data_IF_812828598871
#
_entry.id   IF_812828598871
#
_cell.length_a   1.000
_cell.length_b   1.000
_cell.length_c   1.000
_cell.angle_alpha   90.00
_cell.angle_beta   90.00
_cell.angle_gamma   90.00
#
_symmetry.space_group_name_H-M   'P 1'
#
loop_
_entity.id
_entity.type
_entity.pdbx_description
1 polymer ?
#
# COMPACT_ATOMS: atom_id res chain seq x y z
N UNK A 1 -0.12 -10.12 -9.60
CA UNK A 1 0.64 -9.42 -9.13
C UNK A 1 0.98 -9.28 -7.75
N UNK A 2 1.96 -9.00 -7.20
CA UNK A 2 2.40 -8.82 -6.12
C UNK A 2 2.74 -7.03 -5.59
N UNK A 3 2.54 -6.85 -4.52
CA UNK A 3 2.66 -5.46 -3.89
C UNK A 3 3.26 -5.85 -2.67
N UNK A 4 4.56 -5.84 -2.31
CA UNK A 4 5.41 -6.16 -1.11
C UNK A 4 5.38 -5.04 -0.15
N UNK A 5 4.87 -4.54 0.85
CA UNK A 5 5.06 -3.03 1.55
C UNK A 5 5.67 -3.28 2.72
N UNK A 6 7.15 -3.09 2.41
CA UNK A 6 8.01 -2.93 3.07
C UNK A 6 8.77 -1.93 4.11
N UNK A 7 8.14 -1.83 5.55
CA UNK A 7 8.55 -0.78 6.53
C UNK A 7 8.83 -0.77 7.76
N UNK A 8 9.72 -1.45 8.48
CA UNK A 8 9.55 -1.95 9.54
C UNK A 8 9.28 -0.12 11.20
N UNK A 9 8.65 -0.71 11.67
CA UNK A 9 8.86 -0.11 12.92
C UNK A 9 8.51 1.59 12.33
N UNK A 10 8.34 1.88 13.65
CA UNK A 10 8.02 3.76 13.61
C UNK A 10 8.98 4.78 12.89
N UNK A 11 10.13 4.24 12.66
CA UNK A 11 11.78 4.71 11.94
C UNK A 11 11.21 4.97 10.70
N UNK A 12 10.44 3.77 9.60
CA UNK A 12 10.26 3.88 8.70
C UNK A 12 9.02 5.03 7.97
N UNK A 13 8.88 5.85 8.95
CA UNK A 13 7.39 6.75 8.69
C UNK A 13 7.99 7.43 7.28
N UNK A 14 9.06 8.00 7.34
CA UNK A 14 9.17 8.32 6.28
C UNK A 14 9.45 8.59 5.03
N UNK A 15 9.64 6.97 4.85
CA UNK A 15 9.87 5.62 3.55
C UNK A 15 7.97 5.45 3.60
N UNK A 16 7.26 5.33 4.17
CA UNK A 16 6.00 5.50 4.14
C UNK A 16 5.91 6.62 3.33
N UNK A 17 5.72 7.36 3.92
CA UNK A 17 5.44 8.80 3.64
C UNK A 17 6.06 9.15 2.10
N UNK A 18 7.07 9.00 1.85
CA UNK A 18 7.69 9.16 0.54
C UNK A 18 7.26 7.78 -0.98
N UNK A 19 6.98 6.62 -0.73
CA UNK A 19 6.30 6.26 -1.27
C UNK A 19 4.81 5.98 -1.54
N UNK A 20 4.00 7.17 -0.57
CA UNK A 20 3.00 7.17 -0.58
C UNK A 20 2.38 9.05 -0.98
N UNK A 21 3.47 9.51 -1.19
CA UNK A 21 3.54 11.15 -1.94
C UNK A 21 3.46 11.02 -3.22
N UNK A 22 2.66 10.25 -4.07
CA UNK A 22 2.44 9.96 -5.24
C UNK A 22 1.43 8.92 -5.75
N UNK A 23 0.44 8.81 -6.42
CA UNK A 23 0.20 7.53 -6.62
C UNK A 23 0.68 6.80 -7.80
N UNK A 24 2.27 7.14 -8.12
CA UNK A 24 2.80 6.26 -9.21
C UNK A 24 3.17 4.83 -9.01
N UNK A 25 3.43 4.54 -7.60
CA UNK A 25 3.49 2.92 -7.43
C UNK A 25 2.08 2.34 -7.98
N UNK A 26 1.42 2.76 -7.13
CA UNK A 26 0.11 2.91 -6.87
C UNK A 26 -0.42 1.98 -8.55
N UNK A 27 -0.14 2.99 -9.30
CA UNK A 27 -1.09 2.98 -10.69
C UNK A 27 -0.15 1.72 -11.54
N UNK A 28 1.49 2.04 -11.51
CA UNK A 28 2.36 1.00 -11.59
C UNK A 28 1.81 -0.56 -11.16
N UNK A 29 1.31 -0.71 -9.95
CA UNK A 29 0.72 -1.81 -9.12
C UNK A 29 -0.04 -2.16 -10.33
N UNK A 30 -1.16 -1.75 -10.12
CA UNK A 30 -2.58 -1.61 -10.76
C UNK A 30 -2.80 -1.81 -12.19
N UNK A 31 -2.06 -0.79 -12.74
CA UNK A 31 -1.92 -1.25 -14.25
C UNK A 31 -1.27 -2.78 -14.80
N UNK A 32 -0.49 -3.20 -14.28
CA UNK A 32 0.59 -4.24 -14.18
C UNK A 32 -0.54 -5.38 -13.75
N UNK A 33 -1.39 -5.41 -12.74
CA UNK A 33 -2.25 -6.78 -12.65
C UNK A 33 -3.30 -6.92 -13.27
N UNK A 34 -2.80 -7.95 -14.46
CA UNK A 34 -3.67 -8.47 -15.25
C UNK A 34 -5.21 -9.01 -15.06
N UNK A 35 -4.65 -9.60 -13.41
CA UNK A 35 -6.16 -10.21 -12.58
C UNK A 35 -6.51 -10.14 -11.84
N UNK A 36 -5.64 -10.00 -10.57
CA UNK A 36 -5.40 -10.19 -9.35
C UNK A 36 -4.27 -9.38 -8.66
N UNK A 37 -4.45 -8.51 -7.98
CA UNK A 37 -3.63 -7.91 -7.31
C UNK A 37 -3.75 -7.99 -5.71
N UNK A 38 -2.26 -8.67 -5.40
CA UNK A 38 -2.14 -9.04 -3.88
C UNK A 38 -1.05 -7.83 -3.05
N UNK A 39 -1.48 -7.55 -1.79
CA UNK A 39 -1.29 -6.54 -1.38
C UNK A 39 -0.35 -7.04 0.10
N UNK A 40 1.13 -7.54 0.42
CA UNK A 40 1.36 -7.79 1.43
C UNK A 40 2.25 -6.83 2.52
N UNK A 41 1.88 -6.39 3.85
CA UNK A 41 2.47 -5.47 4.52
C UNK A 41 1.56 -5.28 5.85
N UNK A 42 1.85 -4.53 6.93
CA UNK A 42 1.56 -3.96 7.64
C UNK A 42 -0.44 -2.86 7.67
N UNK A 43 -1.08 -3.33 7.48
CA UNK A 43 -2.40 -2.82 7.06
C UNK A 43 -2.40 -1.48 7.43
N UNK A 44 -2.13 -1.16 9.21
CA UNK A 44 -2.30 -0.37 10.03
C UNK A 44 -1.55 0.74 10.25
N UNK A 45 0.07 0.21 9.53
CA UNK A 45 0.88 1.08 8.97
C UNK A 45 0.47 1.84 7.95
N UNK A 46 0.27 1.37 6.98
CA UNK A 46 -0.36 2.30 5.50
C UNK A 46 -1.33 2.54 5.10
N UNK A 47 -2.50 2.03 5.64
CA UNK A 47 -4.01 2.27 6.10
C UNK A 47 -3.53 4.63 5.74
N UNK A 48 -3.28 4.63 6.70
CA UNK A 48 -2.79 6.18 7.02
C UNK A 48 -1.93 7.38 6.04
N UNK A 49 -1.26 6.10 5.53
CA UNK A 49 -0.29 7.23 4.40
C UNK A 49 -1.48 7.55 3.17
N UNK A 50 -0.98 8.79 2.99
CA UNK A 50 -1.96 8.94 1.23
C UNK A 50 -1.87 8.14 -0.34
N UNK A 51 -2.74 8.32 -0.59
CA UNK A 51 -3.01 7.42 -1.82
C UNK A 51 -3.13 5.92 -1.29
N UNK A 52 -2.31 5.22 0.02
CA UNK A 52 -2.87 3.91 0.41
C UNK A 52 -4.15 3.60 1.50
N UNK A 53 -4.19 4.87 1.73
CA UNK A 53 -5.31 4.90 2.19
C UNK A 53 -7.09 4.68 1.39
N UNK A 54 -6.61 5.26 0.24
CA UNK A 54 -7.95 4.44 -1.12
C UNK A 54 -7.85 2.98 -1.06
N UNK A 55 -6.18 2.50 -1.19
CA UNK A 55 -5.79 1.32 -1.61
C UNK A 55 -6.65 0.45 -0.77
N UNK A 56 -6.20 1.16 0.79
CA UNK A 56 -6.54 -0.11 1.68
C UNK A 56 -8.36 -0.06 2.08
N UNK A 57 -9.00 1.12 1.67
CA UNK A 57 -10.58 1.09 1.33
C UNK A 57 -11.59 0.15 0.44
N UNK A 58 -10.59 -0.18 -1.21
CA UNK A 58 -11.08 -1.03 -2.08
C UNK A 58 -10.65 -2.23 -1.46
N UNK A 59 -9.94 -2.70 -0.97
CA UNK A 59 -9.13 -4.25 -0.43
C UNK A 59 -10.49 -4.73 0.78
N UNK A 60 -10.89 -3.68 1.30
CA UNK A 60 -11.99 -4.35 2.27
C UNK A 60 -11.47 -4.35 3.84
N UNK A 61 -10.29 -4.04 4.28
CA UNK A 61 -9.83 -4.26 5.15
C UNK A 61 -9.42 -5.46 5.25
N UNK A 62 -8.52 -6.05 6.72
CA UNK A 62 -8.18 -7.51 6.96
C UNK A 62 -9.56 -8.18 7.67
N UNK A 63 -10.09 -9.35 7.33
CA UNK A 63 -11.39 -9.56 8.60
C UNK A 63 -10.46 -9.54 9.71
N UNK A 64 -11.96 -9.18 10.47
CA UNK A 64 -11.33 -9.05 11.95
C UNK A 64 -11.75 -10.36 12.84
#
# INVERSE_FOLDING_TARGET
>A
MILVLGAPGKQSLGARYWAGKSPNLLNVAVTRAKQRLYVIGDFSAWKPIPYFSTLSQSLGGPPH
#
